data_IF_766351079074
#
_entry.id   IF_766351079074
#
_cell.length_a   1.000
_cell.length_b   1.000
_cell.length_c   1.000
_cell.angle_alpha   90.00
_cell.angle_beta   90.00
_cell.angle_gamma   90.00
#
_symmetry.space_group_name_H-M   'P 1'
#
loop_
_entity.id
_entity.type
_entity.pdbx_description
1 polymer ?
#
# COMPACT_ATOMS: atom_id res chain seq x y z
N UNK A 1 -7.15 -5.73 5.15
CA UNK A 1 -8.36 -4.89 5.56
C UNK A 1 -8.44 -4.28 4.48
N UNK A 2 -9.91 -4.14 4.20
CA UNK A 2 -10.81 -3.58 3.25
C UNK A 2 -11.53 -2.56 3.15
N UNK A 3 -10.80 -1.76 2.22
CA UNK A 3 -11.81 0.05 2.58
C UNK A 3 -12.51 0.46 1.21
N UNK A 4 -13.02 1.10 0.69
CA UNK A 4 -13.81 1.35 -0.12
C UNK A 4 -13.98 3.13 -0.64
N UNK A 5 -14.16 3.36 -2.09
CA UNK A 5 -14.00 4.90 -2.44
C UNK A 5 -15.55 5.29 -2.01
N UNK A 6 -16.33 4.34 -1.70
CA UNK A 6 -17.71 5.09 -2.06
C UNK A 6 -18.49 4.62 -0.28
N UNK A 7 -19.18 5.14 0.45
CA UNK A 7 -19.70 4.83 1.44
C UNK A 7 -20.74 4.02 1.93
N UNK A 8 -20.61 2.45 0.50
CA UNK A 8 -21.18 1.52 0.47
C UNK A 8 -21.39 0.59 2.41
N UNK A 9 -20.10 0.38 2.51
CA UNK A 9 -19.91 -0.74 3.55
C UNK A 9 -19.74 0.49 4.87
N UNK A 10 -21.32 0.66 5.45
CA UNK A 10 -21.80 1.48 7.28
C UNK A 10 -20.90 1.35 8.08
N UNK A 11 -20.04 2.33 8.40
CA UNK A 11 -18.92 2.07 9.27
C UNK A 11 -18.05 2.21 9.24
N UNK A 12 -17.38 1.65 8.01
CA UNK A 12 -16.25 0.88 7.60
C UNK A 12 -15.34 2.70 7.20
N UNK A 13 -13.82 2.83 7.24
CA UNK A 13 -13.75 4.22 6.90
C UNK A 13 -13.36 4.09 5.30
N UNK A 14 -13.38 5.36 4.82
CA UNK A 14 -13.58 5.15 2.98
C UNK A 14 -11.85 5.11 2.94
N UNK A 15 -11.55 4.60 2.05
CA UNK A 15 -9.82 4.54 1.53
C UNK A 15 -8.99 6.19 1.34
N UNK A 16 -9.39 6.86 1.29
CA UNK A 16 -9.10 8.52 1.33
C UNK A 16 -8.84 8.78 3.09
N UNK A 17 -9.86 8.21 3.68
CA UNK A 17 -9.50 8.48 5.35
C UNK A 17 -8.39 7.34 5.90
N UNK A 18 -8.25 6.05 5.90
CA UNK A 18 -7.46 5.68 5.76
C UNK A 18 -6.06 5.87 4.77
N UNK A 19 -5.92 6.41 3.91
CA UNK A 19 -4.87 6.60 3.46
C UNK A 19 -3.72 7.98 4.42
N UNK A 20 -4.98 8.71 4.38
CA UNK A 20 -4.67 9.81 5.36
C UNK A 20 -4.02 9.79 6.87
N UNK A 21 -4.62 8.86 7.71
CA UNK A 21 -4.63 8.34 8.90
C UNK A 21 -3.41 7.96 8.72
N UNK A 22 -2.93 6.82 7.63
CA UNK A 22 -1.73 6.10 7.29
C UNK A 22 -0.18 6.85 7.09
N UNK A 23 -0.94 8.04 6.38
CA UNK A 23 0.67 9.01 6.37
C UNK A 23 1.00 9.76 7.93
N UNK A 24 -0.39 10.40 8.01
CA UNK A 24 -0.13 10.68 9.57
C UNK A 24 0.57 10.12 10.79
N UNK A 25 0.54 8.60 10.42
CA UNK A 25 1.41 7.69 11.52
C UNK A 25 2.27 7.06 10.84
N UNK A 26 2.92 7.96 10.11
CA UNK A 26 4.60 7.41 9.73
C UNK A 26 4.62 6.36 7.90
N UNK A 27 3.55 6.39 8.07
CA UNK A 27 3.37 4.94 6.40
C UNK A 27 3.16 5.57 4.90
N UNK A 28 3.56 5.16 4.35
CA UNK A 28 3.43 5.93 2.58
C UNK A 28 2.54 5.07 1.75
N UNK A 29 1.67 5.33 1.24
CA UNK A 29 1.12 4.37 0.11
C UNK A 29 1.69 4.47 -0.58
N UNK A 30 2.78 2.99 -1.15
CA UNK A 30 4.23 3.32 -1.94
C UNK A 30 3.50 2.42 -3.24
N UNK A 31 3.03 1.31 -3.28
CA UNK A 31 2.90 0.64 -4.28
C UNK A 31 1.26 -0.18 -4.50
N UNK A 32 0.38 -0.28 -5.31
CA UNK A 32 -0.30 -0.79 -5.82
C UNK A 32 -0.26 -2.12 -6.70
N UNK A 33 -0.67 -3.22 -6.01
CA UNK A 33 -0.73 -4.56 -6.47
C UNK A 33 -1.97 -5.24 -7.19
N UNK A 34 -1.91 -6.43 -8.04
CA UNK A 34 -3.03 -7.01 -8.01
C UNK A 34 -4.84 -6.18 -8.57
N UNK A 35 -4.38 -5.51 -9.57
CA UNK A 35 -5.58 -4.66 -10.56
C UNK A 35 -6.59 -5.82 -10.98
N UNK A 36 -7.68 -5.71 -10.51
CA UNK A 36 -8.75 -6.56 -10.59
C UNK A 36 -10.03 -5.71 -11.44
N UNK A 37 -10.63 -6.23 -12.25
CA UNK A 37 -11.31 -5.42 -13.37
C UNK A 37 -12.35 -6.19 -13.31
N UNK A 38 -13.64 -5.74 -13.91
CA UNK A 38 -15.02 -6.21 -14.93
C UNK A 38 -14.47 -6.79 -15.89
N UNK A 39 -15.43 -7.26 -16.40
CA UNK A 39 -15.02 -7.32 -18.16
C UNK A 39 -15.53 -6.21 -19.01
N UNK A 40 -16.41 -4.92 -18.55
CA UNK A 40 -16.10 -4.10 -18.99
C UNK A 40 -15.00 -2.94 -18.72
N UNK A 41 -14.19 -3.55 -17.87
CA UNK A 41 -12.54 -2.34 -17.71
C UNK A 41 -13.29 -1.64 -16.48
N UNK A 42 -14.40 -1.83 -15.80
CA UNK A 42 -14.20 -1.02 -14.16
C UNK A 42 -13.40 -1.58 -13.17
N UNK A 43 -12.83 -0.85 -12.73
CA UNK A 43 -11.63 -1.31 -11.52
C UNK A 43 -12.91 -1.96 -9.99
N UNK A 44 -12.62 -2.96 -9.75
CA UNK A 44 -13.53 -3.65 -8.81
C UNK A 44 -12.47 -3.69 -7.56
N UNK A 45 -11.13 -3.86 -7.79
CA UNK A 45 -10.43 -4.00 -6.50
C UNK A 45 -8.70 -3.61 -6.48
N UNK A 46 -8.30 -2.95 -5.66
CA UNK A 46 -6.79 -3.15 -6.09
C UNK A 46 -6.11 -3.41 -4.44
N UNK A 47 -4.61 -3.95 -4.37
CA UNK A 47 -4.15 -4.07 -2.98
C UNK A 47 -3.63 -2.80 -3.00
N UNK A 48 -3.26 -2.37 -1.82
CA UNK A 48 -2.46 -1.50 -1.63
C UNK A 48 -1.00 -1.78 -0.14
N UNK A 49 0.32 -1.79 -1.05
CA UNK A 49 0.89 -1.87 0.16
C UNK A 49 1.33 -0.70 0.55
N UNK A 50 1.43 -0.21 2.27
CA UNK A 50 1.92 0.70 3.00
C UNK A 50 3.01 0.51 3.89
N UNK A 51 4.11 1.60 2.94
CA UNK A 51 6.16 1.26 3.98
C UNK A 51 5.75 2.12 4.67
N UNK A 52 6.51 2.28 6.51
CA UNK A 52 7.10 3.32 6.84
C UNK A 52 8.10 4.29 5.79
N UNK A 53 7.51 5.40 6.41
CA UNK A 53 8.53 6.64 5.79
C UNK A 53 10.14 6.48 6.37
N UNK A 54 10.20 5.71 7.24
CA UNK A 54 11.81 5.50 7.47
C UNK A 54 12.34 4.43 7.27
N UNK A 55 12.05 3.27 6.70
CA UNK A 55 12.10 2.06 6.16
C UNK A 55 13.51 2.23 5.33
N UNK A 56 14.57 1.82 5.11
CA UNK A 56 15.53 1.20 4.32
C UNK A 56 15.13 1.24 3.18
N UNK A 57 14.20 0.61 2.75
CA UNK A 57 12.87 -0.19 1.29
C UNK A 57 12.54 1.54 0.61
N UNK A 58 12.41 2.68 1.53
CA UNK A 58 12.28 4.16 0.91
C UNK A 58 13.22 5.03 0.89
N UNK A 59 14.31 4.44 0.87
CA UNK A 59 16.11 4.96 0.50
C UNK A 59 16.17 4.86 -0.77
N UNK A 60 16.97 5.83 -1.23
CA UNK A 60 17.50 5.41 -3.11
C UNK A 60 18.93 5.46 -2.41
N UNK A 61 19.41 5.16 -1.25
CA UNK A 61 20.62 4.58 -0.78
C UNK A 61 20.95 3.33 -1.67
N UNK A 62 21.99 2.88 -2.16
CA UNK A 62 22.04 1.30 -3.18
C UNK A 62 22.09 0.13 -1.55
N UNK A 63 21.29 -0.72 -1.58
CA UNK A 63 21.33 -1.70 -0.27
C UNK A 63 22.49 -2.44 -0.41
N UNK A 64 23.55 -2.69 -0.46
CA UNK A 64 24.60 -3.29 -0.81
C UNK A 64 23.79 -4.57 0.38
N UNK A 65 23.53 -5.57 -0.44
CA UNK A 65 23.30 -7.15 0.01
C UNK A 65 24.36 -7.49 0.48
N UNK A 66 24.92 -8.12 1.50
CA UNK A 66 26.18 -8.58 1.49
C UNK A 66 25.92 -10.24 1.41
N UNK A 67 26.08 -10.62 0.37
CA UNK A 67 26.30 -12.42 0.43
C UNK A 67 27.27 -12.99 1.67
N UNK A 68 26.70 -13.77 2.77
CA UNK A 68 27.70 -14.25 3.56
C UNK A 68 28.16 -15.95 3.05
N UNK A 69 29.36 -15.91 2.44
CA UNK A 69 29.87 -17.24 2.03
C UNK A 69 29.73 -18.41 3.31
N UNK A 70 28.93 -19.02 3.89
CA UNK A 70 29.33 -20.10 4.62
C UNK A 70 29.92 -20.72 3.74
N UNK A 71 31.10 -21.01 3.96
CA UNK A 71 32.22 -22.22 3.63
C UNK A 71 31.46 -23.51 4.11
#
# INVERSE_FOLDING_TARGET
MEVSLWPYNQGSPLLAEVVGWMDEHGFRAYEIFDISRRGDGVLVQIDILFIRKNSALVSNAMTLFSVSERG
#
